data_IF_982727017359
#
_entry.id   IF_982727017359
#
_cell.length_a   1.000
_cell.length_b   1.000
_cell.length_c   1.000
_cell.angle_alpha   90.00
_cell.angle_beta   90.00
_cell.angle_gamma   90.00
#
_symmetry.space_group_name_H-M   'P 1'
#
loop_
_entity.id
_entity.type
_entity.pdbx_description
1 polymer ?
#
# COMPACT_ATOMS: atom_id res chain seq x y z
N UNK A 1 40.66 4.78 61.31
CA UNK A 1 41.07 5.72 61.04
C UNK A 1 42.10 5.58 59.72
N UNK A 2 42.17 6.50 58.59
CA UNK A 2 43.24 6.74 57.98
C UNK A 2 42.89 7.26 56.27
N UNK A 3 42.44 8.91 56.03
CA UNK A 3 42.58 9.50 55.01
C UNK A 3 43.59 9.41 53.78
N UNK A 4 43.54 9.14 53.00
CA UNK A 4 44.56 9.25 51.93
C UNK A 4 43.92 9.64 50.70
N UNK A 5 44.87 10.63 50.47
CA UNK A 5 44.10 11.55 49.46
C UNK A 5 44.57 11.37 47.82
N UNK A 6 43.62 11.73 47.27
CA UNK A 6 43.94 11.75 45.98
C UNK A 6 45.15 13.09 45.27
N UNK A 7 45.95 11.97 44.56
CA UNK A 7 46.43 12.71 43.33
C UNK A 7 46.21 12.53 41.88
N UNK A 8 45.99 12.58 40.82
CA UNK A 8 45.76 12.64 39.50
C UNK A 8 47.28 12.79 38.72
N UNK A 9 47.42 11.80 37.90
CA UNK A 9 48.36 12.35 36.98
C UNK A 9 48.06 11.98 35.61
N UNK A 10 47.42 12.91 34.44
CA UNK A 10 47.33 12.84 33.42
C UNK A 10 48.41 12.30 32.03
N UNK A 11 47.73 10.94 31.83
CA UNK A 11 48.89 10.99 30.19
C UNK A 11 47.90 10.11 29.52
N UNK A 12 47.39 9.63 28.18
CA UNK A 12 47.81 10.52 27.05
C UNK A 12 47.15 9.71 25.86
N UNK A 13 45.97 10.52 25.47
CA UNK A 13 44.96 9.82 24.73
C UNK A 13 45.83 9.68 23.45
N UNK A 14 45.50 8.38 22.72
CA UNK A 14 45.18 8.12 21.16
C UNK A 14 44.18 6.81 21.04
N UNK A 15 42.89 7.15 20.95
CA UNK A 15 42.00 6.09 20.23
C UNK A 15 41.61 6.87 18.93
N UNK A 16 42.86 5.89 18.08
CA UNK A 16 42.43 6.21 16.64
C UNK A 16 40.74 6.11 16.43
N UNK A 17 40.46 6.99 15.80
CA UNK A 17 38.83 7.24 15.39
C UNK A 17 38.69 6.34 13.78
N UNK A 18 38.73 5.61 13.72
CA UNK A 18 38.70 4.37 12.46
C UNK A 18 36.94 4.97 12.18
N UNK A 19 36.69 5.86 11.06
CA UNK A 19 35.47 6.17 10.74
C UNK A 19 35.43 4.88 9.62
N UNK A 20 34.75 4.04 9.76
CA UNK A 20 33.85 3.54 8.84
C UNK A 20 32.87 3.77 8.30
N UNK A 21 32.55 4.91 7.22
CA UNK A 21 31.85 5.20 6.72
C UNK A 21 30.79 4.23 5.87
N UNK A 22 30.67 3.19 6.11
CA UNK A 22 29.73 2.18 5.53
C UNK A 22 28.51 3.00 5.22
N UNK A 23 28.49 3.69 4.40
CA UNK A 23 27.16 4.28 3.23
C UNK A 23 26.04 3.43 3.77
N UNK A 24 25.15 3.79 3.89
CA UNK A 24 24.01 2.84 4.25
C UNK A 24 23.41 3.46 2.97
N UNK A 25 23.15 3.18 2.11
CA UNK A 25 22.33 2.61 0.96
C UNK A 25 21.19 2.59 1.65
N UNK A 26 20.43 3.54 1.69
CA UNK A 26 18.97 3.52 2.41
C UNK A 26 18.20 3.78 0.82
N UNK A 27 18.76 1.94 0.23
CA UNK A 27 17.47 2.00 -1.03
C UNK A 27 16.04 1.63 0.03
N UNK A 28 15.19 2.43 0.05
CA UNK A 28 13.90 1.85 0.81
C UNK A 28 13.46 1.32 -0.20
N UNK A 29 13.39 -0.30 -0.80
CA UNK A 29 12.96 -1.02 -0.68
C UNK A 29 12.01 -1.31 0.44
N UNK A 30 10.41 -1.00 0.13
CA UNK A 30 9.85 -1.56 0.82
C UNK A 30 9.59 -2.87 0.83
N UNK A 31 10.39 -3.45 1.63
CA UNK A 31 9.99 -5.20 1.35
C UNK A 31 8.58 -4.73 2.47
N UNK A 32 7.70 -5.47 1.84
CA UNK A 32 6.30 -5.44 2.35
C UNK A 32 6.33 -6.50 2.50
N UNK A 33 6.00 -6.64 4.71
CA UNK A 33 6.15 -8.10 5.53
C UNK A 33 4.41 -8.33 4.80
N UNK A 34 4.04 -8.66 3.53
CA UNK A 34 2.76 -9.21 2.57
C UNK A 34 2.76 -10.46 3.46
N UNK A 35 1.27 -10.51 4.20
CA UNK A 35 0.77 -11.58 4.69
C UNK A 35 0.09 -12.05 3.47
N UNK A 36 -0.28 -13.14 3.32
CA UNK A 36 -0.51 -14.26 2.43
C UNK A 36 -2.12 -13.48 2.46
N UNK A 37 -3.03 -12.80 1.07
CA UNK A 37 -4.47 -12.29 1.30
C UNK A 37 -3.96 -11.02 1.92
N UNK A 38 -3.07 -9.97 1.78
CA UNK A 38 -3.05 -9.07 2.12
C UNK A 38 -3.66 -8.09 0.87
N UNK A 39 -4.42 -7.22 1.06
CA UNK A 39 -5.22 -6.03 0.37
C UNK A 39 -4.50 -4.56 0.51
N UNK A 40 -3.95 -4.00 -0.70
CA UNK A 40 -3.48 -2.86 -0.09
C UNK A 40 -4.48 -2.04 -1.28
N UNK A 41 -5.44 -0.71 -0.51
CA UNK A 41 -6.35 -0.21 -1.58
C UNK A 41 -6.01 1.34 -1.35
N UNK A 42 -5.55 1.79 -2.85
CA UNK A 42 -5.42 3.44 -3.39
C UNK A 42 -7.08 3.80 -3.37
N UNK A 43 -7.19 4.98 -3.18
CA UNK A 43 -8.32 5.65 -3.66
C UNK A 43 -7.79 6.70 -3.91
N UNK A 44 -8.56 7.41 -5.17
CA UNK A 44 -8.02 8.46 -6.44
C UNK A 44 -9.02 9.87 -5.51
N UNK A 45 -10.02 9.69 -4.77
CA UNK A 45 -11.10 10.47 -4.04
C UNK A 45 -11.74 10.00 -3.60
N UNK A 46 -12.76 10.27 -2.76
CA UNK A 46 -14.07 10.08 -2.09
C UNK A 46 -15.23 10.93 -2.44
N UNK A 47 -16.67 10.20 -3.02
CA UNK A 47 -17.55 10.81 -3.39
C UNK A 47 -17.98 12.00 -2.34
N UNK A 48 -18.80 13.34 -2.69
CA UNK A 48 -19.27 14.73 -1.91
C UNK A 48 -20.32 13.38 -0.46
N UNK A 49 -19.76 14.13 0.56
CA UNK A 49 -20.06 13.39 1.63
C UNK A 49 -21.44 13.65 1.64
N UNK A 50 -22.56 14.76 1.01
CA UNK A 50 -23.82 15.07 1.33
C UNK A 50 -24.77 14.19 -0.30
N UNK A 51 -23.93 13.47 -0.37
CA UNK A 51 -24.76 12.70 -1.81
C UNK A 51 -25.26 10.83 -1.67
N UNK A 52 -26.15 11.02 -2.01
CA UNK A 52 -26.29 9.10 -1.99
C UNK A 52 -25.77 8.23 -2.30
N UNK A 53 -24.60 8.89 -3.58
CA UNK A 53 -23.51 8.02 -4.26
C UNK A 53 -22.45 7.62 -2.91
N UNK A 54 -22.39 9.07 -2.58
CA UNK A 54 -20.99 8.88 -0.93
C UNK A 54 -21.58 7.72 0.28
N UNK A 55 -23.16 8.08 0.22
CA UNK A 55 -23.94 7.03 1.39
C UNK A 55 -23.75 5.16 0.86
N UNK A 56 -23.66 5.02 -0.14
CA UNK A 56 -23.64 4.02 -0.56
C UNK A 56 -22.38 2.96 -0.99
N UNK A 57 -21.22 4.14 -1.94
CA UNK A 57 -19.92 3.94 -1.91
C UNK A 57 -19.26 3.97 0.28
N UNK A 58 -19.72 4.84 0.88
CA UNK A 58 -19.11 4.24 2.15
C UNK A 58 -19.23 2.84 2.98
N UNK A 59 -20.72 2.74 2.56
CA UNK A 59 -21.42 1.31 3.01
C UNK A 59 -20.39 0.61 2.96
N UNK A 60 -20.39 0.54 2.21
CA UNK A 60 -19.87 -0.90 1.27
C UNK A 60 -18.03 -1.23 1.14
N UNK A 61 -17.87 0.00 1.10
CA UNK A 61 -16.37 0.41 1.62
C UNK A 61 -15.84 -0.28 3.26
N UNK A 62 -17.30 -0.23 4.33
CA UNK A 62 -16.79 -0.30 5.34
C UNK A 62 -17.44 -1.68 5.56
N UNK A 63 -18.28 -2.15 5.52
CA UNK A 63 -18.45 -3.53 5.08
C UNK A 63 -17.27 -4.47 4.80
N UNK A 64 -16.75 -3.80 3.64
CA UNK A 64 -15.70 -4.61 2.93
C UNK A 64 -14.09 -4.39 4.19
N UNK A 65 -13.95 -3.65 4.60
CA UNK A 65 -13.17 -3.27 5.57
C UNK A 65 -13.63 -4.06 6.90
N UNK A 66 -14.59 -4.02 7.13
CA UNK A 66 -14.73 -5.24 8.49
C UNK A 66 -14.71 -6.93 7.93
N UNK A 67 -14.92 -6.87 6.93
CA UNK A 67 -14.87 -8.18 6.27
C UNK A 67 -13.45 -8.92 6.45
N UNK A 68 -12.63 -7.77 5.94
CA UNK A 68 -10.85 -7.96 5.59
C UNK A 68 -10.18 -8.08 7.25
N UNK A 69 -10.63 -6.89 8.29
CA UNK A 69 -9.89 -6.48 9.02
C UNK A 69 -8.56 -6.07 8.87
N UNK A 70 -7.49 -6.88 9.82
CA UNK A 70 -6.14 -6.06 8.96
C UNK A 70 -5.39 -6.98 8.11
N UNK A 71 -6.10 -7.54 6.96
CA UNK A 71 -5.39 -8.27 5.75
C UNK A 71 -5.84 -6.86 4.98
N UNK A 72 -6.48 -5.38 5.51
CA UNK A 72 -6.99 -4.48 4.40
C UNK A 72 -6.14 -3.37 5.04
N UNK A 73 -5.19 -2.86 4.10
CA UNK A 73 -5.37 -1.21 4.00
C UNK A 73 -5.60 -0.31 2.96
N UNK A 74 -6.08 1.00 3.64
CA UNK A 74 -6.75 1.69 2.62
C UNK A 74 -5.79 3.17 2.59
N UNK A 75 -5.29 3.61 1.71
CA UNK A 75 -4.62 4.63 1.06
C UNK A 75 -5.34 5.43 0.45
N UNK A 76 -5.44 7.19 0.81
CA UNK A 76 -5.88 7.92 -0.02
C UNK A 76 -4.56 8.48 -1.12
N UNK A 77 -4.67 7.67 -2.07
CA UNK A 77 -3.69 8.40 -3.32
C UNK A 77 -3.26 9.66 -3.53
N UNK A 78 -2.55 10.48 -3.32
CA UNK A 78 -2.97 12.14 -3.47
C UNK A 78 -2.54 12.34 -4.90
N UNK A 79 -1.23 11.84 -5.44
CA UNK A 79 -1.05 11.66 -7.11
C UNK A 79 -0.46 10.37 -7.78
N UNK A 80 -0.91 10.03 -8.65
CA UNK A 80 -0.61 8.81 -9.81
C UNK A 80 0.60 9.83 -10.39
N UNK A 81 1.55 9.20 -10.24
CA UNK A 81 3.13 9.85 -10.48
C UNK A 81 3.32 9.39 -11.82
N UNK A 82 3.36 9.43 -13.43
CA UNK A 82 3.64 8.65 -13.96
C UNK A 82 5.53 8.44 -14.39
N UNK A 83 5.27 7.64 -13.58
CA UNK A 83 7.18 6.66 -13.45
C UNK A 83 6.33 6.15 -15.03
N UNK A 84 6.19 6.31 -15.60
CA UNK A 84 5.91 5.40 -17.28
C UNK A 84 7.11 4.63 -17.90
N UNK A 85 7.28 3.07 -16.97
CA UNK A 85 7.88 2.41 -17.61
C UNK A 85 6.82 1.34 -17.45
N UNK A 86 5.75 0.93 -19.06
CA UNK A 86 4.86 0.18 -18.76
C UNK A 86 3.65 -0.46 -18.13
N UNK A 87 2.56 0.75 -17.52
CA UNK A 87 1.30 0.73 -16.67
C UNK A 87 0.46 1.91 -17.57
N UNK A 88 -0.75 1.28 -18.04
CA UNK A 88 -1.35 3.05 -18.21
C UNK A 88 -2.23 3.64 -17.22
N UNK A 89 -2.25 4.15 -16.18
CA UNK A 89 -2.87 4.29 -15.28
C UNK A 89 -3.49 5.58 -15.58
N UNK A 90 -3.76 5.93 -16.89
CA UNK A 90 -4.43 6.73 -17.21
C UNK A 90 -6.54 6.80 -16.69
N UNK A 91 -6.66 5.19 -16.35
CA UNK A 91 -7.95 5.19 -15.87
C UNK A 91 -8.19 5.49 -13.93
N UNK A 92 -7.37 5.38 -13.25
CA UNK A 92 -7.13 5.50 -11.94
C UNK A 92 -6.84 7.30 -11.77
N UNK A 93 -6.25 8.19 -12.70
CA UNK A 93 -6.82 9.54 -13.00
C UNK A 93 -8.09 9.99 -12.55
N UNK A 94 -9.39 9.07 -12.96
CA UNK A 94 -10.77 9.13 -13.34
C UNK A 94 -11.08 9.26 -12.14
N UNK A 95 -12.00 10.21 -11.75
CA UNK A 95 -12.68 11.03 -10.35
C UNK A 95 -13.18 9.42 -9.76
N UNK A 96 -12.67 9.27 -8.25
CA UNK A 96 -13.12 7.82 -7.16
C UNK A 96 -12.63 6.71 -7.93
N UNK A 97 -11.85 6.47 -8.85
CA UNK A 97 -11.38 5.53 -8.98
C UNK A 97 -10.34 5.09 -7.92
N UNK A 98 -10.36 3.40 -8.03
CA UNK A 98 -9.81 2.52 -6.68
C UNK A 98 -8.61 1.54 -7.45
N UNK A 99 -8.06 1.71 -6.79
CA UNK A 99 -6.80 0.31 -7.08
C UNK A 99 -7.07 -0.88 -6.12
N UNK A 100 -6.80 -1.68 -6.26
CA UNK A 100 -6.41 -3.02 -5.39
C UNK A 100 -5.15 -3.24 -5.60
N UNK A 101 -4.30 -3.38 -4.63
CA UNK A 101 -2.77 -4.46 -4.96
C UNK A 101 -3.09 -5.85 -4.14
N UNK A 102 -2.78 -6.73 -4.01
CA UNK A 102 -2.94 -8.03 -3.95
C UNK A 102 -1.68 -8.59 -3.31
N UNK A 103 -1.41 -9.18 -2.36
CA UNK A 103 0.52 -9.16 -1.83
C UNK A 103 0.73 -9.93 -2.76
N UNK A 104 0.02 -11.08 -3.74
CA UNK A 104 0.63 -11.69 -4.31
C UNK A 104 1.04 -11.32 -6.05
N UNK A 105 1.30 -9.61 -6.18
CA UNK A 105 1.31 -9.18 -6.64
C UNK A 105 0.15 -8.90 -7.73
N UNK A 106 -1.33 -9.38 -8.03
CA UNK A 106 -2.14 -9.03 -8.65
C UNK A 106 -2.62 -7.36 -8.06
N UNK A 107 -2.73 -6.59 -9.56
CA UNK A 107 -3.60 -5.71 -9.62
C UNK A 107 -4.96 -5.32 -10.50
N UNK A 108 -5.40 -4.76 -9.55
CA UNK A 108 -6.98 -4.11 -9.96
C UNK A 108 -7.50 -2.94 -10.29
N UNK A 109 -7.86 -2.24 -11.34
CA UNK A 109 -8.40 -1.01 -11.38
C UNK A 109 -9.71 -1.09 -11.61
N UNK A 110 -10.12 -0.38 -10.55
CA UNK A 110 -12.02 0.13 -10.85
C UNK A 110 -11.58 1.23 -10.77
N UNK A 111 -12.83 1.75 -12.09
CA UNK A 111 -12.54 3.41 -12.55
C UNK A 111 -13.89 3.88 -12.18
N UNK A 112 -14.08 4.60 -11.74
CA UNK A 112 -15.42 5.49 -10.68
C UNK A 112 -15.60 4.98 -9.54
N UNK A 113 -16.66 5.70 -9.13
CA UNK A 113 -17.07 4.85 -7.63
C UNK A 113 -17.53 3.58 -7.71
N UNK A 114 -16.95 2.64 -6.77
CA UNK A 114 -18.10 0.98 -6.45
C UNK A 114 -18.81 1.28 -5.81
N UNK A 115 -20.01 1.09 -6.54
CA UNK A 115 -21.42 0.99 -6.11
C UNK A 115 -22.60 -0.48 -6.00
N UNK A 116 -21.89 -1.47 -6.41
CA UNK A 116 -21.72 -2.84 -6.96
C UNK A 116 -20.54 -3.28 -5.47
N UNK A 117 -21.31 -4.34 -4.19
CA UNK A 117 -20.83 -5.13 -3.16
C UNK A 117 -20.34 -6.17 -3.86
N UNK A 118 -20.35 -6.78 -5.34
CA UNK A 118 -19.76 -7.82 -6.04
C UNK A 118 -18.33 -7.56 -6.03
N UNK A 119 -18.15 -6.09 -6.27
CA UNK A 119 -17.06 -5.95 -6.86
C UNK A 119 -15.82 -5.92 -6.04
N UNK A 120 -16.20 -5.69 -4.64
CA UNK A 120 -15.92 -6.33 -3.03
C UNK A 120 -15.40 -7.85 -2.95
N UNK A 121 -16.40 -8.34 -3.51
CA UNK A 121 -16.89 -9.78 -2.80
C UNK A 121 -15.43 -10.38 -4.44
N UNK A 122 -15.74 -9.81 -5.44
CA UNK A 122 -14.30 -10.17 -5.95
C UNK A 122 -13.06 -10.39 -5.75
N UNK A 123 -13.12 -9.26 -5.34
CA UNK A 123 -11.44 -8.97 -4.87
C UNK A 123 -10.85 -9.56 -3.27
N UNK A 124 -11.94 -9.64 -2.37
CA UNK A 124 -11.88 -11.11 -1.38
C UNK A 124 -11.45 -12.29 -1.96
N UNK A 125 -12.01 -13.20 -2.78
CA UNK A 125 -11.67 -14.01 -3.44
C UNK A 125 -11.19 -14.23 -4.05
N UNK A 126 -9.97 -13.42 -4.95
CA UNK A 126 -8.84 -13.13 -5.22
C UNK A 126 -7.94 -12.88 -4.81
N UNK A 127 -7.83 -12.44 -3.10
CA UNK A 127 -6.98 -12.33 -2.41
C UNK A 127 -7.06 -13.54 -1.48
N UNK A 128 -8.03 -14.21 -1.29
CA UNK A 128 -8.47 -15.70 -0.13
C UNK A 128 -7.98 -16.63 -1.52
N UNK A 129 -7.55 -16.64 -2.55
CA UNK A 129 -7.32 -17.75 -3.36
C UNK A 129 -8.72 -18.45 -3.72
N UNK A 130 -9.90 -17.83 -3.25
CA UNK A 130 -10.70 -19.01 -3.84
C UNK A 130 -11.56 -18.78 -5.00
N UNK A 131 -12.57 -20.37 -4.78
CA UNK A 131 -13.21 -19.92 -6.29
C UNK A 131 -14.11 -18.59 -6.70
N UNK A 132 -14.05 -18.57 -8.07
CA UNK A 132 -14.80 -17.17 -8.15
C UNK A 132 -16.04 -17.59 -8.97
N UNK A 133 -17.40 -17.88 -8.34
CA UNK A 133 -18.17 -17.93 -8.91
C UNK A 133 -18.45 -17.09 -10.32
N UNK A 134 -19.14 -17.81 -11.70
CA UNK A 134 -19.11 -17.36 -13.15
C UNK A 134 -20.01 -15.66 -13.10
N UNK A 135 -21.30 -15.59 -12.22
CA UNK A 135 -21.75 -14.18 -12.21
C UNK A 135 -20.74 -13.44 -11.01
N UNK A 136 -19.52 -13.65 -10.54
CA UNK A 136 -19.20 -12.37 -9.73
C UNK A 136 -17.88 -12.10 -11.30
N UNK A 137 -17.24 -12.73 -12.17
CA UNK A 137 -16.81 -12.44 -13.56
C UNK A 137 -17.04 -11.29 -14.12
N UNK A 138 -18.60 -10.98 -14.02
CA UNK A 138 -19.14 -9.19 -14.87
C UNK A 138 -18.24 -8.16 -13.93
N UNK A 139 -18.32 -8.12 -12.30
CA UNK A 139 -17.67 -7.66 -11.66
C UNK A 139 -16.37 -7.29 -11.60
N UNK A 140 -15.49 -7.94 -12.17
CA UNK A 140 -14.17 -8.36 -12.09
C UNK A 140 -13.80 -6.68 -12.48
N UNK A 141 -12.51 -5.87 -11.99
CA UNK A 141 -11.93 -4.36 -12.34
C UNK A 141 -11.07 -5.03 -13.31
N UNK A 142 -10.57 -4.35 -13.83
CA UNK A 142 -9.28 -4.12 -14.70
C UNK A 142 -8.17 -4.92 -14.47
N UNK A 143 -7.94 -5.82 -14.74
CA UNK A 143 -6.21 -6.18 -14.70
C UNK A 143 -5.36 -5.41 -15.27
N UNK A 144 -3.96 -5.05 -14.27
CA UNK A 144 -3.00 -4.66 -14.48
C UNK A 144 -2.19 -5.37 -14.47
N UNK A 145 -0.91 -5.36 -16.03
CA UNK A 145 -0.08 -5.97 -15.92
C UNK A 145 1.49 -5.00 -16.17
N UNK A 146 2.44 -4.79 -15.28
CA UNK A 146 3.39 -4.23 -15.42
C UNK A 146 3.73 -3.39 -14.16
N UNK A 147 5.03 -2.52 -13.74
CA UNK A 147 4.93 -1.78 -13.15
C UNK A 147 4.32 -0.46 -12.83
N UNK A 148 3.85 -0.49 -11.76
CA UNK A 148 2.68 0.64 -10.76
C UNK A 148 3.53 1.32 -9.92
N UNK A 149 3.86 2.64 -9.80
CA UNK A 149 3.99 3.48 -9.14
C UNK A 149 3.36 4.87 -8.77
N UNK A 150 2.79 4.95 -7.69
CA UNK A 150 1.67 5.87 -6.96
C UNK A 150 2.32 6.44 -5.70
N UNK A 151 2.40 7.87 -5.84
CA UNK A 151 3.35 8.59 -4.88
C UNK A 151 4.91 7.79 -4.62
N UNK A 152 4.79 6.99 -3.55
CA UNK A 152 6.40 6.70 -2.94
C UNK A 152 6.03 5.32 -3.14
N UNK A 153 4.87 4.79 -3.29
CA UNK A 153 4.71 3.13 -3.52
C UNK A 153 5.07 2.36 -4.70
N UNK A 154 5.94 1.44 -5.05
CA UNK A 154 6.13 0.65 -6.51
C UNK A 154 5.73 -0.61 -6.46
N UNK A 155 5.23 -1.32 -7.49
CA UNK A 155 4.59 -2.64 -7.12
C UNK A 155 4.91 -3.14 -8.82
N UNK A 156 5.22 -3.93 -8.95
CA UNK A 156 5.41 -5.35 -10.49
C UNK A 156 4.07 -5.72 -10.47
N UNK A 157 2.73 -5.25 -11.03
CA UNK A 157 1.46 -6.10 -11.12
C UNK A 157 2.26 -7.40 -12.50
N UNK A 158 1.57 -8.49 -12.26
CA UNK A 158 1.80 -9.45 -12.70
C UNK A 158 0.33 -10.35 -13.88
#
# INVERSE_FOLDING_TARGET
MARCKYRLQISLALILTTYLSAGCSTTNAVESNNKKGQIQLFLQDSPPNESELYADWAAYLNDFKSTEGDNLSVTRALHASPALDNINLNGFKEKYSTLFVISDRTCYLYTGPILEPAVYDFIHRVSAQQEIPEFLIQFSPEALKGRLTIDEYSVNCQ
#
